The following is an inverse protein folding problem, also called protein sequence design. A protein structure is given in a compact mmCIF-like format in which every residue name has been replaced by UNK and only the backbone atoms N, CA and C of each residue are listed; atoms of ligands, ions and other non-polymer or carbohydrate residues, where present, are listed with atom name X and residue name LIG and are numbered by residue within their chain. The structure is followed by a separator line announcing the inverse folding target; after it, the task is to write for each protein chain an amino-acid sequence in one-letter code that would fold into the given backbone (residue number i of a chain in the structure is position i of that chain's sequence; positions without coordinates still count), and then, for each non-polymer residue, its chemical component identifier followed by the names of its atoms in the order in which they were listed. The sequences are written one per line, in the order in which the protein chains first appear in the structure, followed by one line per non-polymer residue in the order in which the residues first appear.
data_IF_764639039020
#
_entry.id   IF_764639039020
#
_cell.length_a   1.000
_cell.length_b   1.000
_cell.length_c   1.000
_cell.angle_alpha   90.00
_cell.angle_beta   90.00
_cell.angle_gamma   90.00
#
_symmetry.space_group_name_H-M   'P 1'
#
loop_
_entity.id
_entity.type
_entity.pdbx_description
1 polymer ?
#
# COMPACT_ATOMS: atom_id res chain seq x y z
N UNK A 1 16.33 -0.73 -57.56
CA UNK A 1 16.99 -0.65 -56.60
C UNK A 1 15.91 0.41 -55.87
N UNK A 2 14.67 0.11 -54.81
CA UNK A 2 14.26 0.76 -54.26
C UNK A 2 13.98 0.37 -52.92
N UNK A 3 14.46 1.68 -51.79
CA UNK A 3 14.60 1.21 -50.46
C UNK A 3 13.58 1.79 -49.90
N UNK A 4 12.76 0.68 -48.99
CA UNK A 4 11.78 1.18 -48.56
C UNK A 4 11.96 1.50 -47.16
N UNK A 5 11.87 2.46 -46.05
CA UNK A 5 12.18 3.19 -44.99
C UNK A 5 10.96 2.76 -44.25
N UNK A 6 10.74 1.76 -43.85
CA UNK A 6 9.78 1.31 -42.60
C UNK A 6 9.85 2.63 -41.43
N UNK A 7 8.87 3.48 -41.01
CA UNK A 7 9.45 4.37 -39.95
C UNK A 7 8.20 4.22 -38.64
N UNK A 8 9.07 3.50 -37.82
CA UNK A 8 8.19 3.23 -36.61
C UNK A 8 7.81 3.72 -35.63
N UNK A 9 6.48 4.63 -36.02
CA UNK A 9 5.93 5.60 -34.60
C UNK A 9 5.64 5.09 -33.74
N UNK A 10 6.49 4.85 -32.52
CA UNK A 10 6.68 4.23 -31.28
C UNK A 10 6.19 5.64 -30.23
N UNK A 11 4.51 5.51 -30.58
CA UNK A 11 3.58 5.98 -29.54
C UNK A 11 3.97 5.73 -28.26
N UNK A 12 4.26 6.56 -27.49
CA UNK A 12 4.91 6.73 -25.73
C UNK A 12 3.40 7.08 -25.71
N UNK A 13 2.31 6.59 -24.92
CA UNK A 13 1.70 6.49 -24.55
C UNK A 13 2.17 6.93 -22.82
N UNK A 14 1.84 8.20 -22.81
CA UNK A 14 2.27 8.95 -21.29
C UNK A 14 1.34 7.99 -20.27
N UNK A 15 1.65 7.22 -19.69
CA UNK A 15 1.16 6.49 -18.19
C UNK A 15 0.86 7.75 -17.24
N UNK A 16 -0.59 8.20 -17.21
CA UNK A 16 -0.90 9.09 -16.10
C UNK A 16 -0.24 8.36 -14.72
N UNK A 17 0.56 8.46 -13.82
CA UNK A 17 0.78 8.73 -12.60
C UNK A 17 -0.94 8.72 -12.15
N UNK A 18 -1.02 7.14 -11.27
CA UNK A 18 -2.37 7.43 -10.34
C UNK A 18 -2.13 8.29 -9.35
N UNK A 19 -3.21 9.53 -9.26
CA UNK A 19 -3.02 10.18 -8.50
C UNK A 19 -3.01 9.26 -7.07
N UNK A 20 -2.49 10.21 -6.05
CA UNK A 20 -2.58 9.46 -4.86
C UNK A 20 -4.23 9.45 -4.38
N UNK A 21 -4.64 8.64 -3.96
CA UNK A 21 -5.74 8.66 -3.12
C UNK A 21 -5.92 9.38 -1.85
N UNK A 22 -6.85 10.21 -1.30
CA UNK A 22 -6.57 10.47 -0.03
C UNK A 22 -7.75 10.36 0.24
N UNK A 23 -7.31 10.26 2.08
CA UNK A 23 -8.57 10.15 2.85
C UNK A 23 -7.81 10.51 4.56
N UNK A 24 -9.13 10.84 4.87
CA UNK A 24 -8.58 11.74 6.49
C UNK A 24 -9.23 10.88 7.60
N UNK A 25 -8.47 10.48 8.54
CA UNK A 25 -8.52 10.15 9.82
C UNK A 25 -9.04 11.18 10.84
N UNK A 26 -10.03 10.90 11.41
CA UNK A 26 -11.23 11.58 12.75
C UNK A 26 -10.79 11.20 13.97
N UNK A 27 -9.93 12.05 14.87
CA UNK A 27 -9.65 12.13 15.98
C UNK A 27 -10.74 12.77 16.88
N UNK A 28 -11.58 12.88 17.93
CA UNK A 28 -12.32 13.10 18.60
C UNK A 28 -11.67 13.25 20.39
N UNK A 29 -12.08 14.31 21.18
CA UNK A 29 -11.66 14.98 21.66
C UNK A 29 -10.20 15.31 21.87
N UNK A 30 -9.45 16.05 20.28
CA UNK A 30 -8.30 16.33 20.38
C UNK A 30 -8.61 17.53 19.15
N UNK A 31 -7.60 18.68 19.71
CA UNK A 31 -7.21 19.99 19.30
C UNK A 31 -6.07 19.33 18.42
N UNK A 32 -6.02 19.43 17.41
CA UNK A 32 -4.79 19.60 16.33
C UNK A 32 -4.16 20.77 15.71
N UNK A 33 -4.97 22.40 15.75
CA UNK A 33 -4.23 23.60 15.74
C UNK A 33 -3.37 23.75 15.99
N UNK A 34 -2.63 24.44 15.15
CA UNK A 34 -0.76 24.48 15.30
C UNK A 34 -0.98 25.46 16.54
N UNK A 35 0.44 25.13 16.92
CA UNK A 35 0.57 26.07 18.01
C UNK A 35 2.13 26.93 17.63
N UNK A 36 2.67 26.91 16.39
CA UNK A 36 3.73 27.32 15.35
C UNK A 36 3.43 28.45 14.54
N UNK A 37 4.14 29.52 14.77
CA UNK A 37 4.15 30.68 13.78
C UNK A 37 4.07 30.53 11.95
N UNK A 38 4.25 29.66 11.77
CA UNK A 38 4.65 29.43 10.74
C UNK A 38 3.64 28.18 9.39
N UNK A 39 2.87 28.05 10.26
CA UNK A 39 1.30 27.29 9.66
C UNK A 39 0.24 28.01 8.86
N UNK A 40 0.05 27.50 7.87
CA UNK A 40 -1.18 28.47 6.99
C UNK A 40 -2.60 27.67 8.08
N UNK A 41 -3.19 29.01 8.26
CA UNK A 41 -4.46 28.74 9.07
C UNK A 41 -5.42 29.46 8.21
N UNK A 42 -6.73 28.60 8.07
CA UNK A 42 -7.88 29.35 7.18
C UNK A 42 -8.76 28.62 8.02
N UNK A 43 -10.56 30.61 8.72
CA UNK A 43 -10.67 29.45 9.63
C UNK A 43 -11.92 30.15 8.80
N UNK A 44 -13.26 29.41 9.33
CA UNK A 44 -14.36 29.31 8.55
C UNK A 44 -15.41 29.23 9.40
N UNK A 45 -16.18 29.48 9.87
CA UNK A 45 -17.79 29.73 10.66
C UNK A 45 -18.83 29.15 10.17
N UNK A 46 -19.80 28.87 11.05
CA UNK A 46 -20.61 28.04 10.33
C UNK A 46 -20.63 26.27 9.72
N UNK A 47 -19.38 25.88 10.43
CA UNK A 47 -19.62 24.51 9.51
C UNK A 47 -20.47 23.75 10.50
N UNK A 48 -21.13 22.66 10.26
CA UNK A 48 -21.69 21.56 10.54
C UNK A 48 -21.34 20.47 10.88
N UNK A 49 -20.21 20.07 9.86
CA UNK A 49 -19.66 18.57 10.73
C UNK A 49 -17.86 18.67 10.33
N UNK A 50 -17.13 17.70 11.13
CA UNK A 50 -15.94 17.91 10.91
C UNK A 50 -15.51 16.74 9.13
N UNK A 51 -16.57 16.37 8.62
CA UNK A 51 -16.30 15.74 7.56
C UNK A 51 -16.09 17.16 6.58
N UNK A 52 -17.22 18.00 6.56
CA UNK A 52 -17.57 19.27 5.75
C UNK A 52 -16.33 20.14 5.85
N UNK A 53 -15.14 20.27 7.37
CA UNK A 53 -14.15 20.78 7.63
C UNK A 53 -13.07 20.16 6.92
N UNK A 54 -13.29 19.18 6.89
CA UNK A 54 -12.20 17.90 5.60
C UNK A 54 -12.08 18.44 4.75
N UNK A 55 -13.75 18.82 3.92
CA UNK A 55 -13.62 19.01 2.52
C UNK A 55 -13.09 20.62 2.45
N UNK A 56 -13.56 21.43 3.08
CA UNK A 56 -12.49 23.02 3.20
C UNK A 56 -11.13 22.56 2.75
N UNK A 57 -10.74 21.60 3.61
CA UNK A 57 -9.48 21.73 4.26
C UNK A 57 -8.95 21.26 2.84
N UNK A 58 -9.34 20.09 2.33
CA UNK A 58 -8.65 19.46 0.88
C UNK A 58 -9.01 20.03 -0.22
N UNK A 59 -10.23 21.28 -0.38
CA UNK A 59 -9.77 22.12 -1.44
C UNK A 59 -8.68 23.35 -1.08
N UNK A 60 -8.13 23.67 0.00
CA UNK A 60 -7.45 24.46 0.20
C UNK A 60 -6.17 23.76 0.01
N UNK A 61 -6.07 22.31 -0.02
CA UNK A 61 -4.85 21.90 -0.13
C UNK A 61 -4.01 21.27 1.28
N UNK A 62 -4.80 21.74 2.41
CA UNK A 62 -4.49 21.77 3.65
C UNK A 62 -4.24 20.17 4.22
N UNK A 63 -3.78 19.81 5.46
CA UNK A 63 -3.49 18.20 5.26
C UNK A 63 -4.18 18.42 7.11
N UNK A 64 -4.71 19.12 7.14
CA UNK A 64 -5.44 18.93 8.82
C UNK A 64 -6.68 20.00 8.98
N UNK A 65 -7.72 19.58 9.75
CA UNK A 65 -8.87 20.18 10.18
C UNK A 65 -9.51 19.68 11.60
N UNK A 66 -9.55 20.93 12.02
CA UNK A 66 -10.25 20.88 13.69
C UNK A 66 -11.76 21.78 13.41
N UNK A 67 -12.41 21.04 14.22
CA UNK A 67 -13.77 21.63 14.00
C UNK A 67 -13.82 21.67 15.73
N UNK A 68 -14.32 23.17 16.03
CA UNK A 68 -14.16 23.25 17.82
C UNK A 68 -15.92 23.50 17.92
N UNK A 69 -16.55 23.18 19.28
CA UNK A 69 -17.48 23.36 19.70
C UNK A 69 -18.64 24.63 19.19
N UNK A 70 -17.90 25.79 18.77
CA UNK A 70 -18.40 27.04 18.38
C UNK A 70 -18.96 26.80 16.92
N UNK A 71 -18.38 25.53 16.59
CA UNK A 71 -18.54 25.48 15.07
C UNK A 71 -17.56 25.77 14.01
N UNK A 72 -16.60 26.72 14.48
CA UNK A 72 -15.49 27.20 13.69
C UNK A 72 -14.46 26.00 13.07
N UNK A 73 -14.41 25.88 11.89
CA UNK A 73 -13.43 25.06 11.21
C UNK A 73 -12.43 25.96 11.17
N UNK A 74 -11.09 25.04 11.56
CA UNK A 74 -9.76 25.64 11.37
C UNK A 74 -9.23 24.36 10.80
N UNK A 75 -9.02 24.64 9.44
CA UNK A 75 -7.69 23.87 8.47
C UNK A 75 -5.84 24.60 8.58
N UNK A 76 -5.26 23.79 8.57
CA UNK A 76 -4.09 24.53 7.97
C UNK A 76 -2.98 23.00 7.52
N UNK A 77 -1.68 23.19 6.59
CA UNK A 77 -1.09 22.77 6.48
C UNK A 77 0.21 22.12 6.90
N UNK A 78 0.27 22.15 8.09
CA UNK A 78 0.92 21.66 9.49
C UNK A 78 0.81 21.63 10.78
N UNK A 79 1.07 20.92 11.53
CA UNK A 79 1.09 20.41 13.04
C UNK A 79 1.95 19.88 13.58
N UNK A 80 2.38 20.22 14.70
CA UNK A 80 3.17 19.75 15.51
C UNK A 80 3.10 19.12 16.56
N UNK A 81 1.21 19.27 16.80
CA UNK A 81 0.93 19.62 18.93
C UNK A 81 -0.48 19.06 18.05
N UNK A 82 -0.62 18.77 19.61
CA UNK A 82 -1.71 17.84 19.56
C UNK A 82 -2.11 17.96 21.55
N UNK A 83 -3.39 18.49 21.41
CA UNK A 83 -3.94 18.99 22.77
C UNK A 83 -4.85 18.41 23.42
N UNK A 84 -5.50 17.54 23.98
CA UNK A 84 -6.53 17.12 24.53
C UNK A 84 -7.68 18.34 25.24
N UNK A 85 -8.84 18.31 23.79
CA UNK A 85 -9.92 19.41 24.03
C UNK A 85 -11.23 18.87 24.16
N UNK A 86 -11.78 18.76 25.02
CA UNK A 86 -13.36 18.28 24.99
C UNK A 86 -14.30 18.87 24.16
N UNK A 87 -15.29 18.20 23.33
CA UNK A 87 -15.95 18.75 22.38
C UNK A 87 -15.53 18.81 20.84
N UNK A 88 -14.20 19.14 20.95
CA UNK A 88 -13.15 19.37 19.69
C UNK A 88 -13.06 17.90 18.77
N UNK A 89 -13.13 17.63 17.65
CA UNK A 89 -12.97 16.42 16.79
C UNK A 89 -12.10 17.52 15.53
N UNK A 90 -10.51 16.80 15.29
CA UNK A 90 -9.78 17.09 14.06
C UNK A 90 -10.21 16.23 13.29
N UNK A 91 -9.58 16.45 12.46
CA UNK A 91 -9.21 15.29 11.22
C UNK A 91 -7.77 15.42 10.63
N UNK A 92 -6.77 14.20 10.32
CA UNK A 92 -5.34 14.40 9.57
C UNK A 92 -5.68 13.71 8.20
N UNK A 93 -4.80 14.41 6.82
CA UNK A 93 -4.84 13.52 5.90
C UNK A 93 -4.23 12.72 6.05
N UNK A 94 -4.38 11.75 5.30
CA UNK A 94 -3.28 10.61 4.84
C UNK A 94 -3.20 9.92 3.42
N UNK A 95 -2.25 9.50 2.92
CA UNK A 95 -2.09 8.70 1.42
C UNK A 95 -3.12 7.22 1.78
N UNK A 96 -4.15 7.02 1.08
CA UNK A 96 -5.01 5.99 1.42
C UNK A 96 -4.90 4.55 0.57
N UNK A 97 -3.77 5.00 -0.44
CA UNK A 97 -3.00 3.57 -1.00
C UNK A 97 -1.66 3.02 -0.54
N UNK A 98 -1.17 3.92 0.64
CA UNK A 98 -0.20 3.34 1.42
C UNK A 98 -0.78 2.87 3.15
N UNK A 99 -1.61 3.36 3.56
CA UNK A 99 -1.97 3.60 4.93
C UNK A 99 -3.28 2.94 4.90
N UNK A 100 -3.86 2.57 6.11
CA UNK A 100 -4.89 2.32 7.03
C UNK A 100 -4.86 2.83 8.38
N UNK A 101 -5.69 4.09 8.62
CA UNK A 101 -5.44 4.69 9.47
C UNK A 101 -6.31 4.59 10.76
N UNK A 102 -6.15 5.00 11.84
CA UNK A 102 -7.42 4.75 12.66
C UNK A 102 -7.00 6.00 13.93
N UNK A 103 -8.31 6.39 14.61
CA UNK A 103 -8.03 7.66 15.34
C UNK A 103 -8.62 7.30 16.83
N UNK A 104 -8.34 8.14 17.27
CA UNK A 104 -8.53 7.23 19.05
C UNK A 104 -7.87 5.73 18.85
N UNK A 105 -7.24 5.45 18.55
CA UNK A 105 -6.87 4.16 18.51
C UNK A 105 -5.27 4.09 18.30
N UNK A 106 -4.73 2.92 19.09
CA UNK A 106 -3.19 2.64 19.01
C UNK A 106 -3.22 1.24 18.88
N UNK A 107 -2.01 0.55 18.07
CA UNK A 107 -1.74 -0.42 17.65
C UNK A 107 -0.24 -0.55 18.57
N UNK A 108 -0.44 -1.59 19.34
CA UNK A 108 -0.60 -1.19 21.13
C UNK A 108 1.41 -1.91 20.46
N UNK A 109 2.68 -2.13 21.25
CA UNK A 109 3.91 -2.54 21.09
C UNK A 109 4.14 -2.89 20.02
N UNK A 110 5.25 -3.17 19.15
CA UNK A 110 6.43 -3.80 18.63
C UNK A 110 6.82 -2.35 18.23
N UNK A 111 6.93 -1.22 18.86
CA UNK A 111 7.46 0.25 19.04
C UNK A 111 9.37 -0.57 18.57
N UNK A 112 9.86 -0.19 17.35
CA UNK A 112 11.38 0.12 16.82
C UNK A 112 12.35 1.01 17.19
N UNK A 113 11.58 2.18 17.21
CA UNK A 113 12.16 3.71 17.35
C UNK A 113 11.06 4.89 17.53
N UNK A 114 11.46 5.76 17.94
CA UNK A 114 10.69 7.12 18.30
C UNK A 114 10.89 8.24 18.12
N UNK A 115 10.04 9.60 17.68
CA UNK A 115 10.80 10.88 17.57
C UNK A 115 9.24 11.90 17.23
N UNK A 116 10.22 12.80 18.26
CA UNK A 116 9.47 14.23 18.03
C UNK A 116 8.69 14.79 16.56
N UNK A 117 7.91 14.45 15.86
CA UNK A 117 7.64 15.45 14.42
C UNK A 117 6.03 15.05 14.25
N UNK A 118 5.45 15.56 13.23
CA UNK A 118 4.52 15.80 12.85
C UNK A 118 4.04 14.16 12.12
N UNK A 119 2.74 14.38 12.43
CA UNK A 119 1.68 13.05 12.05
C UNK A 119 2.20 12.64 10.07
N UNK A 120 2.00 13.57 9.41
CA UNK A 120 2.39 13.24 8.15
C UNK A 120 3.94 12.67 8.14
N UNK A 121 5.00 13.59 8.65
CA UNK A 121 6.13 13.20 8.45
C UNK A 121 6.63 11.82 9.10
N UNK A 122 5.82 11.23 10.51
CA UNK A 122 5.41 9.96 10.80
C UNK A 122 5.14 9.20 9.61
N UNK A 123 4.69 9.32 8.80
CA UNK A 123 4.08 8.55 7.47
C UNK A 123 5.32 8.45 6.80
N UNK A 124 5.74 9.66 6.40
CA UNK A 124 6.94 9.12 5.33
C UNK A 124 8.13 8.95 5.76
N UNK A 125 8.27 8.95 7.11
CA UNK A 125 9.13 8.75 7.59
C UNK A 125 9.59 7.04 7.54
N UNK A 126 8.26 6.13 8.01
CA UNK A 126 7.97 5.09 8.15
C UNK A 126 8.11 4.28 6.66
N UNK A 127 7.64 5.11 5.57
CA UNK A 127 7.62 3.97 4.80
C UNK A 127 9.39 4.06 4.45
N UNK A 128 10.40 4.88 4.42
CA UNK A 128 11.63 4.78 4.04
C UNK A 128 12.27 4.24 5.21
N UNK A 129 11.92 4.26 6.46
CA UNK A 129 12.62 3.97 7.49
C UNK A 129 12.85 1.84 7.31
N UNK A 130 14.22 1.73 8.02
CA UNK A 130 14.34 0.16 7.48
C UNK A 130 15.71 0.01 8.50
N UNK A 131 15.58 -0.81 9.36
CA UNK A 131 16.43 -1.60 10.14
C UNK A 131 17.73 -2.82 9.75
N UNK A 132 18.25 -2.26 9.38
CA UNK A 132 19.13 -3.73 8.60
C UNK A 132 20.00 -4.59 9.81
N UNK A 133 20.09 -4.16 10.70
CA UNK A 133 20.35 -4.95 11.69
C UNK A 133 19.38 -5.90 12.37
N UNK A 134 18.38 -5.83 12.24
CA UNK A 134 17.29 -6.99 11.96
C UNK A 134 16.09 -6.91 10.90
N UNK A 135 16.83 -6.83 9.59
CA UNK A 135 15.94 -7.10 8.47
C UNK A 135 14.56 -6.58 8.58
N UNK A 136 14.07 -5.18 9.35
CA UNK A 136 12.68 -5.16 9.41
C UNK A 136 12.34 -3.55 8.93
N UNK A 137 11.18 -3.64 8.35
CA UNK A 137 10.86 -2.09 7.40
C UNK A 137 9.79 -1.82 8.86
N UNK A 138 9.70 -0.65 8.79
CA UNK A 138 8.36 0.02 9.88
C UNK A 138 7.53 0.08 8.73
N UNK A 139 6.39 -0.70 9.83
CA UNK A 139 5.05 -0.89 8.83
C UNK A 139 3.63 -0.40 9.52
N UNK A 140 4.62 0.20 10.54
CA UNK A 140 2.98 0.95 10.94
C UNK A 140 4.02 2.20 12.06
N UNK A 141 2.81 2.99 12.19
CA UNK A 141 2.84 4.47 13.21
C UNK A 141 1.90 4.63 14.18
N UNK A 142 2.14 4.83 15.60
CA UNK A 142 1.13 5.66 16.36
C UNK A 142 2.28 7.05 16.50
N UNK A 143 0.75 7.92 16.21
CA UNK A 143 1.68 9.29 16.70
C UNK A 143 0.43 10.31 17.73
N UNK A 144 1.10 10.07 18.61
CA UNK A 144 0.66 11.03 20.24
C UNK A 144 1.29 11.84 20.29
N UNK A 145 0.59 12.94 21.45
CA UNK A 145 1.08 13.72 22.47
C UNK A 145 1.23 13.49 23.78
N UNK A 146 2.72 13.01 24.49
CA UNK A 146 2.69 12.49 25.70
C UNK A 146 1.84 13.50 26.82
N UNK A 147 1.93 13.35 27.76
CA UNK A 147 1.53 14.43 28.86
C UNK A 147 3.02 15.32 29.00
N UNK A 148 3.09 16.54 28.93
CA UNK A 148 4.16 17.47 29.25
C UNK A 148 5.31 17.60 28.36
N UNK A 149 4.42 17.10 27.16
CA UNK A 149 5.33 17.20 25.71
C UNK A 149 4.81 18.45 24.96
N UNK A 150 5.58 19.20 24.08
CA UNK A 150 5.45 20.37 23.44
C UNK A 150 4.86 19.70 21.94
N UNK A 151 5.21 18.53 21.84
CA UNK A 151 5.22 18.27 20.40
C UNK A 151 5.03 16.84 20.21
N UNK A 152 4.22 16.21 19.12
CA UNK A 152 3.36 14.92 18.75
C UNK A 152 4.12 14.02 18.78
N UNK A 153 4.63 12.74 19.49
CA UNK A 153 5.45 11.92 19.46
C UNK A 153 5.29 10.64 18.06
N UNK A 154 6.13 10.35 17.39
CA UNK A 154 6.12 9.23 16.26
C UNK A 154 6.61 8.09 16.79
N UNK A 155 5.93 6.68 17.11
CA UNK A 155 6.58 5.72 17.43
C UNK A 155 6.09 4.63 16.24
N UNK A 156 7.00 4.64 15.56
CA UNK A 156 7.54 3.60 14.48
C UNK A 156 7.50 2.54 15.24
N UNK A 157 7.15 1.25 14.08
CA UNK A 157 6.94 0.20 14.57
C UNK A 157 6.95 -1.13 13.62
N UNK A 158 7.33 -2.27 13.85
CA UNK A 158 7.05 -3.11 13.11
C UNK A 158 6.28 -4.42 13.52
N UNK A 159 5.06 -4.10 13.02
CA UNK A 159 3.68 -5.28 13.34
C UNK A 159 4.54 -6.52 13.28
N UNK A 160 4.82 -7.52 13.97
CA UNK A 160 5.03 -8.79 13.80
C UNK A 160 3.48 -9.83 13.52
N UNK A 161 2.02 -8.95 13.59
CA UNK A 161 0.73 -9.20 13.03
C UNK A 161 0.47 -8.14 12.97
N UNK A 162 0.46 -7.60 11.15
CA UNK A 162 0.10 -6.65 10.58
C UNK A 162 -1.42 -6.50 10.36
N UNK A 163 -2.04 -8.03 10.53
CA UNK A 163 -3.45 -8.22 10.78
C UNK A 163 -4.25 -7.59 12.20
N UNK A 164 -3.38 -7.32 13.00
CA UNK A 164 -4.06 -7.13 14.49
C UNK A 164 -4.90 -6.16 14.88
N UNK A 165 -6.31 -5.61 15.21
CA UNK A 165 -7.31 -4.99 15.18
C UNK A 165 -6.26 -3.78 16.12
N UNK A 166 -7.05 -2.53 15.81
CA UNK A 166 -6.37 -1.32 16.76
C UNK A 166 -7.14 -1.19 18.05
N UNK A 167 -6.55 -1.42 19.21
CA UNK A 167 -7.28 -0.97 20.43
C UNK A 167 -7.53 0.56 20.89
N UNK A 168 -8.63 0.78 21.47
CA UNK A 168 -9.08 2.22 21.49
C UNK A 168 -8.01 3.23 22.46
N UNK A 169 -8.13 4.08 22.50
CA UNK A 169 -6.97 5.01 22.96
C UNK A 169 -7.68 6.52 23.14
N UNK A 170 -8.32 6.57 24.77
CA UNK A 170 -9.01 7.86 25.35
C UNK A 170 -7.71 8.72 25.28
N UNK A 171 -6.56 8.96 24.53
CA UNK A 171 -5.34 9.95 24.98
C UNK A 171 -5.74 10.35 23.45
N UNK A 172 -6.15 9.85 22.33
CA UNK A 172 -6.80 10.45 21.17
C UNK A 172 -5.34 10.22 19.74
N UNK A 173 -4.66 9.19 20.35
CA UNK A 173 -3.87 8.86 19.14
C UNK A 173 -4.24 8.28 17.85
N UNK A 174 -3.12 8.60 17.18
CA UNK A 174 -3.40 8.64 15.27
C UNK A 174 -2.75 6.99 15.32
N UNK A 175 -3.25 5.84 14.74
CA UNK A 175 -2.56 5.04 14.67
C UNK A 175 -2.80 4.74 12.96
N UNK A 176 -1.85 4.20 12.38
CA UNK A 176 -1.78 3.61 10.82
C UNK A 176 -0.97 2.30 10.89
N UNK A 177 -1.35 1.52 9.83
CA UNK A 177 -0.47 0.29 9.34
C UNK A 177 -0.34 0.24 7.96
N UNK A 178 0.86 0.10 7.79
CA UNK A 178 0.97 0.07 5.95
C UNK A 178 0.14 -1.17 5.48
N UNK A 179 -0.44 -0.47 4.05
CA UNK A 179 -1.28 -1.72 3.43
C UNK A 179 -0.49 -2.85 2.71
N UNK A 180 0.68 -2.63 2.23
CA UNK A 180 1.75 -3.55 1.94
C UNK A 180 1.74 -4.66 2.62
N UNK A 181 2.08 -4.22 4.29
CA UNK A 181 2.21 -5.15 4.85
C UNK A 181 1.14 -6.01 5.81
N UNK A 182 -0.13 -5.55 5.55
CA UNK A 182 -1.49 -6.10 5.28
C UNK A 182 -1.59 -7.24 4.20
N UNK A 183 -1.31 -6.48 2.78
CA UNK A 183 -1.14 -7.10 1.92
C UNK A 183 -0.63 -8.39 1.84
N UNK A 184 0.99 -8.20 2.57
CA UNK A 184 2.07 -9.42 2.94
C UNK A 184 1.61 -10.08 3.46
N UNK A 185 0.92 -10.10 4.69
CA UNK A 185 0.16 -11.08 5.91
C UNK A 185 -0.66 -11.74 5.53
N UNK A 186 -2.05 -10.80 4.44
CA UNK A 186 -2.45 -11.87 3.55
C UNK A 186 -1.98 -13.19 2.27
N UNK A 187 -0.61 -12.93 2.40
CA UNK A 187 -0.14 -13.36 1.44
C UNK A 187 -0.88 -13.24 -0.03
N UNK A 188 -1.51 -11.92 -0.48
CA UNK A 188 -1.80 -11.65 -1.28
C UNK A 188 -0.98 -10.42 -1.82
N UNK A 189 -0.64 -10.68 -3.29
CA UNK A 189 0.41 -9.51 -4.16
C UNK A 189 -0.83 -8.30 -4.38
N UNK A 190 -0.85 -7.16 -4.22
CA UNK A 190 -1.38 -6.21 -5.40
C UNK A 190 -0.77 -5.27 -6.10
N UNK A 191 -1.34 -5.73 -7.32
CA UNK A 191 -0.77 -5.07 -9.10
C UNK A 191 -1.57 -3.92 -9.42
N UNK A 192 -1.22 -2.75 -9.65
CA UNK A 192 -2.11 -1.91 -10.15
C UNK A 192 -2.50 -1.83 -11.82
N UNK A 193 -3.50 -1.63 -12.89
CA UNK A 193 -3.36 -0.95 -14.05
C UNK A 193 -3.39 -2.61 -14.49
N UNK A 194 -3.77 -3.40 -13.66
CA UNK A 194 -4.02 -4.89 -14.43
C UNK A 194 -5.46 -5.92 -14.29
N UNK A 195 -5.96 -6.41 -15.43
CA UNK A 195 -6.94 -7.51 -14.71
C UNK A 195 -6.69 -8.91 -15.00
N UNK A 196 -6.62 -9.22 -14.39
CA UNK A 196 -6.44 -11.28 -14.54
C UNK A 196 -7.80 -11.33 -15.46
N UNK A 197 -7.23 -12.40 -16.66
CA UNK A 197 -8.30 -13.17 -17.53
C UNK A 197 -8.72 -14.21 -17.01
N UNK A 198 -9.91 -14.66 -17.25
CA UNK A 198 -10.87 -16.04 -16.84
C UNK A 198 -10.08 -17.27 -17.67
N UNK A 199 -10.30 -18.09 -17.00
CA UNK A 199 -10.20 -19.83 -17.18
C UNK A 199 -11.22 -20.75 -17.03
N UNK A 200 -11.49 -20.30 -15.61
CA UNK A 200 -12.92 -20.59 -14.80
C UNK A 200 -14.19 -20.30 -14.31
N UNK A 201 -15.11 -20.12 -13.36
CA UNK A 201 -15.92 -19.79 -13.09
C UNK A 201 -15.00 -18.41 -12.09
N UNK A 202 -16.18 -17.36 -12.44
CA UNK A 202 -15.86 -16.14 -11.34
C UNK A 202 -16.77 -15.76 -10.46
N UNK A 203 -16.56 -15.49 -9.59
CA UNK A 203 -17.39 -15.16 -8.02
C UNK A 203 -16.94 -13.31 -7.88
N UNK A 204 -18.31 -12.43 -8.04
CA UNK A 204 -18.59 -11.07 -8.32
C UNK A 204 -19.25 -10.93 -6.67
N UNK A 205 -18.61 -10.21 -6.00
CA UNK A 205 -18.68 -9.75 -4.55
C UNK A 205 -18.97 -8.34 -4.65
N UNK A 206 -20.77 -7.66 -4.91
CA UNK A 206 -20.55 -6.39 -4.82
C UNK A 206 -20.39 -5.46 -3.50
N UNK A 207 -20.14 -4.46 -3.29
CA UNK A 207 -20.29 -3.51 -2.57
C UNK A 207 -18.58 -3.78 -1.55
N UNK A 208 -17.81 -3.70 -1.99
CA UNK A 208 -16.53 -4.12 -1.71
C UNK A 208 -15.69 -3.02 -1.36
N UNK A 209 -15.36 -2.15 -0.05
CA UNK A 209 -14.99 -0.95 0.03
C UNK A 209 -13.96 -0.83 -0.43
N UNK A 210 -12.89 -1.65 -0.23
CA UNK A 210 -11.45 -1.52 -0.57
C UNK A 210 -10.83 -2.59 -1.22
N UNK A 211 -9.26 -2.41 -1.84
CA UNK A 211 -8.56 -3.27 -2.57
C UNK A 211 -8.20 -4.32 -1.18
N UNK A 212 -8.02 -3.66 -0.09
CA UNK A 212 -7.65 -4.92 0.88
C UNK A 212 -8.77 -5.61 1.33
N UNK A 213 -10.40 -4.79 1.11
CA UNK A 213 -11.52 -5.81 1.48
C UNK A 213 -11.42 -7.24 0.74
N UNK A 214 -10.96 -6.82 -0.83
CA UNK A 214 -11.02 -7.82 -2.15
C UNK A 214 -9.24 -8.64 -1.55
N UNK A 215 -8.48 -8.46 -1.45
CA UNK A 215 -7.41 -9.11 -0.27
C UNK A 215 -7.67 -10.33 0.82
N UNK A 216 -8.66 -9.55 1.30
CA UNK A 216 -9.38 -10.67 2.39
C UNK A 216 -10.16 -11.68 1.82
N UNK A 217 -10.92 -11.38 0.97
CA UNK A 217 -11.99 -12.35 0.27
C UNK A 217 -10.80 -13.49 -0.80
N UNK A 218 -10.04 -12.88 -1.22
CA UNK A 218 -9.14 -14.16 -2.22
C UNK A 218 -8.22 -14.70 -1.52
N UNK A 219 -7.72 -14.00 -0.51
CA UNK A 219 -7.09 -14.89 0.74
C UNK A 219 -7.55 -16.14 1.21
N UNK A 220 -9.42 -16.04 1.03
CA UNK A 220 -10.16 -17.13 1.83
C UNK A 220 -10.55 -17.61 0.78
N UNK A 221 -10.99 -17.46 -0.56
CA UNK A 221 -11.90 -17.95 -1.66
C UNK A 221 -11.48 -18.25 -3.14
N UNK A 222 -10.08 -17.88 -2.80
CA UNK A 222 -9.99 -17.79 -4.54
C UNK A 222 -7.96 -18.31 -4.90
N UNK A 223 -7.56 -17.83 -6.11
CA UNK A 223 -5.80 -17.41 -6.05
C UNK A 223 -6.00 -16.34 -6.84
N UNK A 224 -6.92 -15.39 -7.66
CA UNK A 224 -6.96 -14.13 -8.21
C UNK A 224 -7.61 -13.04 -7.93
N UNK A 225 -8.20 -12.34 -7.92
CA UNK A 225 -9.38 -11.37 -8.26
C UNK A 225 -8.78 -9.93 -8.95
N UNK A 226 -10.22 -9.64 -9.16
CA UNK A 226 -9.94 -8.00 -9.98
C UNK A 226 -11.01 -7.07 -8.77
N UNK A 227 -10.24 -6.10 -8.46
CA UNK A 227 -11.12 -5.17 -8.01
C UNK A 227 -11.00 -4.19 -8.75
N UNK A 228 -12.39 -3.27 -9.44
CA UNK A 228 -12.54 -2.21 -9.91
C UNK A 228 -13.24 -1.81 -8.63
N UNK A 229 -11.78 -0.18 -8.56
CA UNK A 229 -12.80 0.60 -8.09
C UNK A 229 -14.19 2.01 -8.00
N UNK A 230 -14.28 1.70 -9.06
CA UNK A 230 -15.36 2.79 -9.47
C UNK A 230 -16.74 1.85 -9.10
N UNK A 231 -16.63 0.77 -9.58
CA UNK A 231 -18.00 -0.31 -9.43
C UNK A 231 -17.95 -0.77 -8.06
N UNK A 232 -16.93 -0.89 -6.95
CA UNK A 232 -16.81 -1.48 -5.72
C UNK A 232 -17.49 -3.17 -6.13
N UNK A 233 -16.40 -3.51 -6.99
CA UNK A 233 -16.87 -5.06 -7.05
C UNK A 233 -15.67 -5.78 -6.76
N UNK A 234 -15.71 -7.14 -6.12
CA UNK A 234 -14.31 -7.92 -6.24
C UNK A 234 -14.66 -9.13 -6.60
N UNK A 235 -13.93 -9.15 -7.77
CA UNK A 235 -13.91 -10.28 -8.83
C UNK A 235 -13.15 -11.73 -8.86
N UNK A 236 -13.35 -12.77 -7.92
CA UNK A 236 -12.45 -13.67 -7.59
C UNK A 236 -12.12 -14.61 -8.57
N UNK A 237 -11.14 -15.17 -8.85
CA UNK A 237 -10.95 -15.98 -9.75
C UNK A 237 -10.03 -17.32 -9.35
N UNK A 238 -10.35 -18.73 -9.60
CA UNK A 238 -9.63 -19.47 -9.25
C UNK A 238 -8.27 -19.72 -9.73
N UNK A 239 -8.70 -19.41 -11.49
CA UNK A 239 -7.40 -19.57 -12.65
C UNK A 239 -7.15 -18.81 -13.29
N UNK A 240 -5.94 -17.88 -13.94
CA UNK A 240 -6.00 -16.79 -14.64
C UNK A 240 -4.29 -17.51 -15.57
N UNK A 241 -4.65 -17.80 -16.92
CA UNK A 241 -3.19 -17.99 -17.07
C UNK A 241 -2.43 -16.67 -17.95
N UNK A 242 -3.15 -15.09 -18.00
CA UNK A 242 -2.89 -14.46 -18.63
C UNK A 242 -3.14 -12.89 -17.42
N UNK A 243 -3.22 -11.71 -17.54
CA UNK A 243 -3.53 -10.54 -17.78
C UNK A 243 -3.39 -9.60 -18.74
N UNK A 244 -4.54 -8.71 -18.83
CA UNK A 244 -4.27 -7.66 -19.40
C UNK A 244 -4.32 -6.13 -18.93
N UNK A 245 -3.39 -5.70 -19.91
CA UNK A 245 -3.45 -3.72 -18.89
C UNK A 245 -4.80 -3.36 -18.96
N UNK A 246 -4.83 -2.79 -17.66
CA UNK A 246 -6.52 -2.08 -17.46
C UNK A 246 -6.69 -1.31 -16.55
N UNK A 247 -6.31 0.05 -16.62
CA UNK A 247 -5.93 1.28 -15.48
C UNK A 247 -6.88 1.60 -14.78
N UNK A 248 -8.29 1.15 -14.71
CA UNK A 248 -9.51 0.91 -13.98
C UNK A 248 -9.17 -0.22 -12.74
N UNK A 249 -8.63 -1.23 -12.73
CA UNK A 249 -8.71 -2.72 -12.49
C UNK A 249 -7.11 -3.11 -11.54
N UNK A 250 -7.14 -2.85 -10.67
CA UNK A 250 -6.19 -3.81 -9.49
C UNK A 250 -6.50 -5.45 -9.69
N UNK A 251 -5.29 -5.68 -9.73
CA UNK A 251 -4.86 -7.06 -9.94
C UNK A 251 -4.73 -7.61 -8.48
N UNK A 252 -5.30 -8.82 -8.02
CA UNK A 252 -4.72 -9.52 -7.05
C UNK A 252 -4.64 -10.86 -6.99
N UNK A 253 -3.24 -11.08 -6.55
CA UNK A 253 -3.06 -12.42 -6.76
C UNK A 253 -2.07 -13.27 -5.15
N UNK A 254 -2.77 -14.74 -4.62
CA UNK A 254 -2.37 -15.66 -3.46
C UNK A 254 -0.75 -15.96 -3.60
N UNK A 255 -0.15 -15.76 -2.84
CA UNK A 255 0.93 -16.82 -2.88
C UNK A 255 1.60 -17.06 -1.49
N UNK A 256 2.43 -18.09 -1.26
CA UNK A 256 2.85 -18.69 0.20
C UNK A 256 3.49 -17.57 0.87
N UNK A 257 3.38 -16.86 1.55
CA UNK A 257 4.24 -16.02 2.39
C UNK A 257 5.49 -16.98 3.31
N UNK A 258 5.36 -18.30 3.42
CA UNK A 258 6.96 -19.32 4.03
C UNK A 258 7.82 -19.01 2.74
N UNK A 259 7.26 -18.95 1.76
CA UNK A 259 8.70 -19.56 0.42
C UNK A 259 8.34 -17.92 0.19
N UNK A 260 7.61 -17.33 -0.39
CA UNK A 260 8.24 -15.97 -0.70
C UNK A 260 7.93 -14.76 -0.27
N UNK A 261 8.71 -13.60 -0.89
CA UNK A 261 8.13 -12.18 -0.28
C UNK A 261 8.06 -11.61 -2.31
N UNK A 262 6.70 -11.21 -2.27
CA UNK A 262 6.15 -10.81 -3.81
C UNK A 262 5.86 -9.24 -3.73
N UNK A 263 5.74 -8.35 -4.82
CA UNK A 263 5.56 -7.20 -5.04
C UNK A 263 4.71 -7.23 -6.52
N UNK A 264 4.03 -6.12 -6.68
CA UNK A 264 3.40 -6.21 -7.55
C UNK A 264 3.64 -4.55 -8.56
N UNK A 265 3.79 -4.59 -9.65
CA UNK A 265 4.08 -3.45 -10.51
C UNK A 265 5.58 -3.33 -10.40
N UNK A 266 6.54 -4.89 -10.06
CA UNK A 266 8.12 -4.28 -10.46
C UNK A 266 8.47 -5.58 -10.42
N UNK A 267 9.97 -5.28 -10.81
CA UNK A 267 10.81 -6.50 -11.42
C UNK A 267 12.08 -6.38 -10.49
N UNK A 268 12.31 -7.70 -10.12
CA UNK A 268 13.40 -8.08 -9.29
C UNK A 268 14.88 -8.16 -10.28
N UNK A 269 15.57 -6.69 -10.58
CA UNK A 269 16.93 -7.46 -11.94
C UNK A 269 18.07 -8.39 -11.05
N UNK A 270 18.04 -9.35 -11.88
CA UNK A 270 19.12 -10.46 -11.54
C UNK A 270 19.25 -11.21 -12.97
N UNK A 271 19.98 -12.04 -12.86
CA UNK A 271 20.25 -13.13 -13.75
C UNK A 271 18.85 -14.24 -14.33
N UNK A 272 18.69 -13.94 -15.50
CA UNK A 272 17.76 -15.14 -15.82
C UNK A 272 17.93 -16.05 -16.26
N UNK A 273 17.65 -17.09 -15.37
CA UNK A 273 18.07 -18.59 -15.73
C UNK A 273 17.22 -19.16 -16.93
N UNK A 274 16.85 -19.14 -16.56
CA UNK A 274 15.65 -19.69 -17.15
C UNK A 274 14.55 -19.10 -17.88
N UNK A 275 13.74 -19.16 -18.78
CA UNK A 275 12.24 -18.27 -18.79
C UNK A 275 11.53 -19.28 -19.62
N UNK A 276 10.20 -19.07 -19.72
CA UNK A 276 8.51 -20.22 -20.62
C UNK A 276 7.51 -19.50 -19.97
N UNK A 277 6.78 -19.95 -21.08
CA UNK A 277 5.07 -19.48 -20.79
C UNK A 277 4.54 -20.35 -19.96
N UNK A 278 3.76 -19.37 -18.75
CA UNK A 278 3.47 -20.85 -17.64
C UNK A 278 2.28 -19.45 -17.02
N UNK A 279 1.19 -20.58 -15.97
CA UNK A 279 1.18 -19.62 -15.29
C UNK A 279 1.60 -19.24 -13.79
N UNK A 280 1.59 -17.78 -13.13
CA UNK A 280 2.07 -17.42 -12.18
C UNK A 280 2.08 -18.80 -11.30
N UNK A 281 1.23 -19.08 -10.70
CA UNK A 281 1.41 -19.91 -9.74
C UNK A 281 2.28 -21.39 -9.86
N UNK A 282 2.27 -21.61 -10.83
CA UNK A 282 3.57 -22.75 -11.79
C UNK A 282 5.02 -22.33 -11.53
N UNK A 283 4.90 -20.27 -12.25
CA UNK A 283 6.09 -20.00 -11.96
C UNK A 283 6.75 -19.95 -10.47
N UNK A 284 6.49 -19.88 -9.75
CA UNK A 284 6.69 -20.03 -8.37
C UNK A 284 6.58 -21.12 -7.91
N UNK A 285 6.32 -22.34 -8.24
CA UNK A 285 6.28 -24.18 -7.97
C UNK A 285 7.54 -24.39 -8.73
N UNK A 286 8.07 -23.84 -10.10
CA UNK A 286 9.02 -24.21 -10.64
C UNK A 286 10.41 -23.54 -9.84
N UNK A 287 10.31 -22.96 -9.64
CA UNK A 287 11.13 -21.89 -8.93
C UNK A 287 11.56 -22.33 -7.26
N UNK A 288 10.54 -22.95 -6.52
CA UNK A 288 10.94 -23.74 -5.56
C UNK A 288 11.61 -25.02 -5.91
N UNK A 289 10.91 -25.76 -6.80
CA UNK A 289 11.72 -27.04 -7.43
C UNK A 289 13.05 -26.86 -7.94
N UNK A 290 13.14 -26.07 -8.96
CA UNK A 290 14.61 -25.96 -9.48
C UNK A 290 16.02 -25.51 -8.39
N UNK A 291 15.70 -24.87 -7.29
CA UNK A 291 16.09 -25.00 -6.11
C UNK A 291 17.22 -25.57 -5.58
N UNK A 292 16.59 -26.98 -5.23
CA UNK A 292 17.14 -28.42 -4.89
C UNK A 292 18.30 -28.55 -5.90
N UNK A 293 18.80 -28.28 -7.33
CA UNK A 293 19.28 -28.40 -8.31
C UNK A 293 20.87 -27.74 -7.82
N UNK A 294 21.81 -29.23 -7.84
CA UNK A 294 23.25 -28.92 -7.71
C UNK A 294 23.98 -27.62 -8.72
N UNK A 295 23.06 -26.85 -9.35
CA UNK A 295 23.77 -26.34 -10.43
C UNK A 295 24.02 -24.63 -9.73
N UNK A 296 25.26 -24.22 -10.59
CA UNK A 296 26.13 -23.16 -9.49
C UNK A 296 25.23 -21.89 -9.20
N UNK A 297 23.65 -22.22 -9.48
CA UNK A 297 23.26 -20.69 -9.90
C UNK A 297 21.45 -21.27 -9.83
N UNK A 298 20.90 -21.33 -8.40
CA UNK A 298 19.74 -22.28 -7.95
C UNK A 298 18.30 -21.12 -8.16
N UNK A 299 17.38 -21.22 -8.99
CA UNK A 299 16.23 -20.00 -8.63
C UNK A 299 16.19 -19.62 -7.04
N UNK A 300 15.93 -18.33 -6.84
CA UNK A 300 16.04 -17.28 -5.85
C UNK A 300 14.97 -16.37 -5.87
N UNK A 301 14.72 -15.97 -7.26
CA UNK A 301 13.57 -15.25 -7.18
C UNK A 301 12.99 -15.28 -8.39
N UNK A 302 11.62 -14.75 -8.65
CA UNK A 302 10.91 -15.07 -10.25
C UNK A 302 10.19 -13.47 -10.90
N UNK A 303 10.01 -13.35 -11.94
CA UNK A 303 9.22 -12.47 -12.24
C UNK A 303 8.19 -12.61 -13.40
N UNK A 304 7.05 -12.37 -13.45
CA UNK A 304 5.81 -12.54 -14.23
C UNK A 304 5.39 -12.07 -14.83
N UNK A 305 5.46 -11.59 -15.82
CA UNK A 305 4.77 -10.64 -17.14
C UNK A 305 3.95 -11.19 -18.11
N UNK A 306 2.83 -10.23 -18.00
CA UNK A 306 1.95 -10.61 -19.52
C UNK A 306 2.72 -9.76 -20.78
N UNK A 307 2.67 -10.87 -21.71
CA UNK A 307 2.89 -10.76 -23.14
C UNK A 307 2.02 -10.69 -24.13
N UNK A 308 1.86 -9.39 -25.10
CA UNK A 308 1.14 -9.09 -26.29
C UNK A 308 1.33 -10.44 -27.00
N UNK A 309 0.18 -10.83 -27.60
CA UNK A 309 0.09 -11.72 -28.03
C UNK A 309 0.07 -13.30 -28.12
N UNK A 310 0.63 -13.04 -26.56
CA UNK A 310 0.59 -14.70 -25.81
C UNK A 310 -0.58 -15.16 -25.41
N UNK A 311 -0.96 -16.37 -24.95
CA UNK A 311 -1.95 -16.93 -24.20
C UNK A 311 -1.96 -17.28 -22.94
N UNK A 312 -0.38 -17.14 -22.29
CA UNK A 312 -0.06 -17.28 -20.87
C UNK A 312 0.83 -16.08 -20.41
N UNK A 313 1.53 -15.87 -19.28
CA UNK A 313 2.07 -14.72 -19.02
C UNK A 313 3.64 -15.58 -19.17
N UNK A 314 4.42 -15.33 -18.94
CA UNK A 314 6.40 -15.16 -19.36
C UNK A 314 6.27 -14.84 -18.00
N UNK A 315 6.78 -16.28 -17.56
CA UNK A 315 7.60 -16.70 -16.20
C UNK A 315 9.29 -16.48 -16.26
N UNK A 316 9.57 -15.75 -15.58
CA UNK A 316 11.10 -15.79 -15.68
C UNK A 316 11.88 -16.23 -14.45
N UNK A 317 12.39 -17.50 -14.53
CA UNK A 317 13.49 -17.34 -13.42
C UNK A 317 14.64 -16.67 -12.93
N UNK A 318 14.86 -16.57 -11.86
CA UNK A 318 15.98 -15.66 -12.04
C UNK A 318 17.00 -15.82 -10.88
N UNK A 319 18.16 -15.43 -10.60
CA UNK A 319 19.41 -15.56 -9.52
C UNK A 319 19.31 -14.21 -9.57
N UNK A 320 19.36 -13.90 -8.15
CA UNK A 320 19.53 -12.35 -7.49
C UNK A 320 20.95 -13.08 -6.65
N UNK A 321 21.78 -11.91 -6.86
CA UNK A 321 23.03 -11.50 -6.18
C UNK A 321 22.56 -10.60 -5.17
N UNK A 322 22.72 -11.23 -3.68
CA UNK A 322 22.42 -10.51 -2.10
C UNK A 322 20.89 -9.73 -2.30
N UNK A 323 20.81 -9.12 -1.38
CA UNK A 323 19.14 -8.61 -1.35
C UNK A 323 19.42 -7.50 -1.95
N UNK A 324 18.55 -7.71 -3.48
CA UNK A 324 18.11 -6.50 -3.80
C UNK A 324 17.09 -5.99 -3.93
N UNK A 325 16.31 -4.89 -3.97
CA UNK A 325 15.19 -4.51 -3.88
C UNK A 325 14.54 -4.54 -5.38
N UNK A 326 13.24 -4.60 -5.25
CA UNK A 326 12.64 -4.57 -6.61
C UNK A 326 12.47 -3.47 -7.23
N UNK A 327 12.68 -3.25 -8.39
CA UNK A 327 12.28 -1.66 -9.25
C UNK A 327 11.16 -1.96 -9.72
N UNK A 328 10.61 -0.59 -10.32
CA UNK A 328 9.15 -0.40 -11.00
C UNK A 328 9.49 -1.19 -12.44
N UNK A 329 7.73 -1.50 -12.70
CA UNK A 329 7.93 -2.31 -14.01
C UNK A 329 6.44 -1.96 -14.16
N UNK A 330 6.58 -1.21 -15.14
CA UNK A 330 5.32 -0.50 -16.53
C UNK A 330 4.27 -1.22 -16.66
N UNK A 331 4.86 -2.62 -17.08
CA UNK A 331 3.64 -3.86 -17.64
C UNK A 331 2.88 -4.50 -16.78
N UNK A 332 2.69 -4.43 -15.41
CA UNK A 332 2.37 -4.92 -14.53
C UNK A 332 2.86 -5.98 -13.70
N UNK A 333 4.26 -6.31 -13.92
CA UNK A 333 4.94 -6.98 -13.79
C UNK A 333 4.34 -7.59 -12.26
N UNK A 334 4.78 -8.99 -11.79
CA UNK A 334 4.25 -9.63 -10.73
C UNK A 334 6.15 -10.44 -10.00
N UNK A 335 6.55 -10.08 -9.21
CA UNK A 335 8.02 -10.13 -8.75
C UNK A 335 7.72 -10.57 -7.51
N UNK A 336 8.87 -12.14 -7.67
CA UNK A 336 8.51 -12.84 -6.01
C UNK A 336 10.01 -12.99 -5.33
N UNK A 337 10.17 -13.06 -4.39
CA UNK A 337 11.86 -13.41 -4.34
C UNK A 337 11.42 -14.49 -3.17
N UNK A 338 12.46 -15.56 -2.53
CA UNK A 338 11.84 -16.62 -1.67
C UNK A 338 12.56 -16.00 -0.23
N UNK A 339 11.58 -16.14 0.48
CA UNK A 339 11.38 -15.88 1.70
C UNK A 339 12.59 -16.09 2.33
N UNK A 340 13.48 -15.04 3.73
CA UNK A 340 14.68 -15.37 3.83
C UNK A 340 14.66 -15.92 5.23
N UNK A 341 13.45 -16.49 5.09
CA UNK A 341 12.89 -17.83 6.83
C UNK A 341 13.12 -18.81 6.21
N UNK A 342 13.92 -19.46 4.89
CA UNK A 342 14.00 -20.93 4.62
C UNK A 342 14.99 -20.75 4.53
#
# INVERSE_FOLDING_TARGET
MRTTVFLLFSTLTAVSAANATWSWVTVNGVDLTPTFDNANVVSQPNVASIKDCSAIAANNQMLYATLGQDKVCKTYDLTYTYKLANGVTSAARYNSDDYECFGNADLQGDDTFDSNTRFDRCLDSCKNLFDSTTNQRCNAVTWIQQPGESMGRCYFKFLKSPLREPTSNDRGAISCRSRSSVLQALGVVKVDGIAFAQAGSVQRTPKVASVQDCAKIVAQSGRYANYESSSKVCAVLDVSYKYSLSPSSTGLVKYNTSDYVCSGNADFFGEDIWDTSMRFDRCLDTCKDSSSSTSQQPCNAVTWVATEGQDMGRCYLKYLHGDRPAGPNALGAISCKKSPLN
#
